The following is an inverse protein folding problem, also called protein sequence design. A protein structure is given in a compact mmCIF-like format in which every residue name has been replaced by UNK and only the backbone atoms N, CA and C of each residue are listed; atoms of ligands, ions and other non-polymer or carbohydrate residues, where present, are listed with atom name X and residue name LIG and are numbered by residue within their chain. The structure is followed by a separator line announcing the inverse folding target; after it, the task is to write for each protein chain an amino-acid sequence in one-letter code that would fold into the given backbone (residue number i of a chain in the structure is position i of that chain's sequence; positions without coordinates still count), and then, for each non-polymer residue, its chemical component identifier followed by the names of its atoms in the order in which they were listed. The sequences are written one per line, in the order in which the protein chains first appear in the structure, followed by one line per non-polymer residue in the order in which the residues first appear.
data_IF_031062034997
#
_entry.id   IF_031062034997
#
_cell.length_a   1.000
_cell.length_b   1.000
_cell.length_c   1.000
_cell.angle_alpha   90.00
_cell.angle_beta   90.00
_cell.angle_gamma   90.00
#
_symmetry.space_group_name_H-M   'P 1'
#
loop_
_entity.id
_entity.type
_entity.pdbx_description
1 polymer ?
#
# COMPACT_ATOMS: atom_id res chain seq x y z
N UNK A 1 4.82 8.31 5.53
CA UNK A 1 4.65 9.80 6.50
C UNK A 1 4.87 9.65 7.83
N UNK A 2 4.49 8.90 8.48
CA UNK A 2 5.04 8.43 10.18
C UNK A 2 6.25 8.77 10.44
N UNK A 3 6.89 8.12 9.92
CA UNK A 3 8.25 8.13 10.44
C UNK A 3 9.02 9.55 10.17
N UNK A 4 8.50 10.68 9.25
CA UNK A 4 8.72 11.91 9.13
C UNK A 4 8.38 12.62 10.13
N UNK A 5 7.53 12.04 10.73
CA UNK A 5 6.49 13.30 12.19
C UNK A 5 5.76 14.32 11.69
N UNK A 6 5.52 14.36 10.68
CA UNK A 6 4.77 15.44 10.07
C UNK A 6 5.33 16.40 9.79
N UNK A 7 6.77 16.06 9.27
CA UNK A 7 7.59 17.44 8.67
C UNK A 7 7.26 17.53 7.07
N UNK A 8 7.80 18.74 6.86
CA UNK A 8 7.38 19.53 5.34
C UNK A 8 8.46 18.66 5.13
N UNK A 9 8.51 17.83 2.98
CA UNK A 9 9.54 17.36 3.01
C UNK A 9 9.55 18.42 1.21
N UNK A 10 10.63 19.00 1.86
CA UNK A 10 11.02 19.82 0.31
C UNK A 10 12.16 18.96 -0.18
N UNK A 11 11.91 19.04 -1.82
CA UNK A 11 12.40 18.14 -2.64
C UNK A 11 12.99 19.50 -3.78
N UNK A 12 14.78 18.71 -3.52
CA UNK A 12 15.70 19.69 -4.84
C UNK A 12 16.17 18.68 -5.60
N UNK A 13 16.43 19.78 -6.87
CA UNK A 13 16.86 19.20 -8.28
C UNK A 13 15.72 18.33 -8.58
N UNK A 14 14.30 19.26 -8.51
CA UNK A 14 13.42 18.97 -8.95
C UNK A 14 12.47 20.04 -9.92
N UNK A 15 12.81 19.79 -11.41
CA UNK A 15 12.07 20.67 -12.06
C UNK A 15 10.12 20.42 -12.30
N UNK A 16 9.89 21.11 -11.72
CA UNK A 16 7.82 20.70 -11.88
C UNK A 16 7.53 20.92 -13.20
N UNK A 17 6.63 19.89 -13.61
CA UNK A 17 6.43 19.78 -14.91
C UNK A 17 5.15 21.00 -15.09
N UNK A 18 4.22 21.28 -13.72
CA UNK A 18 3.73 22.62 -13.79
C UNK A 18 3.93 23.37 -12.43
N UNK A 19 3.97 24.69 -12.95
CA UNK A 19 3.98 25.72 -11.40
C UNK A 19 2.69 25.99 -11.06
N UNK A 20 1.60 25.97 -11.43
CA UNK A 20 0.56 26.34 -10.95
C UNK A 20 0.25 26.07 -9.45
N UNK A 21 -0.68 26.73 -9.04
CA UNK A 21 -0.75 26.99 -7.44
C UNK A 21 -2.20 26.28 -7.28
N UNK A 22 -2.15 24.67 -6.94
CA UNK A 22 -3.16 24.00 -6.80
C UNK A 22 -3.28 22.73 -7.30
N UNK A 23 -2.40 22.21 -7.58
CA UNK A 23 -1.93 20.87 -8.34
C UNK A 23 -1.82 19.54 -7.05
N UNK A 24 -2.93 19.10 -7.30
CA UNK A 24 -2.40 17.58 -6.42
C UNK A 24 -1.99 16.24 -7.13
N UNK A 25 -0.83 15.75 -6.97
CA UNK A 25 -0.59 14.46 -6.93
C UNK A 25 -0.57 13.36 -6.33
N UNK A 26 -0.68 12.47 -7.43
CA UNK A 26 -1.13 10.95 -6.59
C UNK A 26 0.67 10.33 -6.06
N UNK A 27 0.40 9.52 -5.16
CA UNK A 27 1.67 9.00 -4.93
C UNK A 27 2.41 8.30 -6.10
N UNK A 28 3.43 8.75 -6.72
CA UNK A 28 3.43 8.07 -7.58
C UNK A 28 3.92 8.92 -8.80
N UNK A 29 2.72 9.72 -8.88
CA UNK A 29 2.98 10.84 -10.16
C UNK A 29 4.25 11.84 -10.06
N UNK A 30 4.63 11.72 -11.43
CA UNK A 30 5.44 12.39 -12.03
C UNK A 30 5.61 13.82 -11.70
N UNK A 31 6.21 14.63 -10.50
CA UNK A 31 6.17 16.15 -9.82
C UNK A 31 6.59 16.90 -10.72
N UNK A 32 7.66 16.20 -11.76
CA UNK A 32 8.28 17.14 -12.56
C UNK A 32 9.52 16.23 -13.13
N UNK A 33 10.34 16.76 -13.88
CA UNK A 33 11.87 16.32 -14.42
C UNK A 33 13.30 16.61 -13.53
N UNK A 34 14.02 15.13 -12.77
CA UNK A 34 15.21 15.75 -12.27
C UNK A 34 15.87 16.55 -12.94
N UNK A 35 16.42 17.65 -12.16
CA UNK A 35 17.84 18.39 -13.16
C UNK A 35 18.62 17.52 -13.52
N UNK A 36 19.51 17.80 -14.46
CA UNK A 36 20.56 16.85 -14.98
C UNK A 36 21.46 17.57 -13.97
N UNK A 37 23.14 16.62 -13.63
CA UNK A 37 23.75 16.63 -12.78
C UNK A 37 24.48 18.16 -13.79
N UNK A 38 25.70 18.55 -12.65
CA UNK A 38 26.29 19.84 -13.29
C UNK A 38 26.96 19.46 -14.37
N UNK A 39 27.97 20.43 -15.18
CA UNK A 39 28.43 19.90 -15.83
C UNK A 39 29.94 19.39 -15.60
N UNK A 40 30.49 19.44 -14.13
CA UNK A 40 31.49 19.22 -13.33
C UNK A 40 30.83 18.78 -12.57
N UNK A 41 31.69 17.56 -11.77
CA UNK A 41 31.22 17.06 -10.37
C UNK A 41 32.19 17.09 -9.84
N UNK A 42 33.55 17.70 -10.03
CA UNK A 42 34.50 17.24 -8.88
C UNK A 42 35.32 18.75 -9.84
N UNK A 43 36.13 19.44 -8.74
CA UNK A 43 37.16 20.31 -9.56
C UNK A 43 38.30 19.52 -10.15
N UNK A 44 38.94 18.01 -9.31
CA UNK A 44 40.07 17.74 -9.81
C UNK A 44 39.98 16.67 -10.77
N UNK A 45 38.96 16.06 -9.84
CA UNK A 45 38.55 14.00 -10.14
C UNK A 45 37.32 13.68 -11.70
N UNK A 46 37.14 15.21 -11.89
CA UNK A 46 35.86 14.45 -12.96
C UNK A 46 36.38 13.05 -13.93
N UNK A 47 37.52 13.00 -14.56
CA UNK A 47 37.86 11.87 -15.33
C UNK A 47 37.69 10.74 -14.47
N UNK A 48 38.29 10.74 -13.15
CA UNK A 48 38.45 10.07 -11.98
C UNK A 48 36.43 9.17 -11.82
N UNK A 49 35.58 10.32 -11.69
CA UNK A 49 34.51 9.73 -11.92
C UNK A 49 33.81 8.83 -12.29
N UNK A 50 34.14 9.23 -13.96
CA UNK A 50 33.54 8.95 -15.34
C UNK A 50 33.75 7.51 -15.15
N UNK A 51 35.52 6.93 -14.75
CA UNK A 51 36.05 5.84 -15.03
C UNK A 51 35.48 4.98 -13.73
N UNK A 52 35.30 5.38 -12.48
CA UNK A 52 34.50 4.72 -11.57
C UNK A 52 33.34 4.60 -12.13
N UNK A 53 32.46 5.19 -12.33
CA UNK A 53 31.00 4.95 -13.08
C UNK A 53 31.13 3.84 -14.16
N UNK A 54 31.93 3.71 -15.07
CA UNK A 54 32.05 2.76 -15.60
C UNK A 54 32.58 1.11 -15.47
N UNK A 55 33.31 1.47 -14.25
CA UNK A 55 33.62 0.15 -13.93
C UNK A 55 32.61 0.03 -12.95
N UNK A 56 32.04 0.69 -12.40
CA UNK A 56 30.49 0.33 -11.44
C UNK A 56 29.53 -0.22 -12.01
N UNK A 57 29.66 0.05 -13.10
CA UNK A 57 28.37 -0.10 -14.29
C UNK A 57 28.74 -1.78 -14.86
N UNK A 58 30.03 -2.17 -14.78
CA UNK A 58 30.62 -3.65 -15.26
C UNK A 58 31.05 -4.49 -13.75
N UNK A 59 30.17 -4.18 -12.92
CA UNK A 59 30.11 -4.78 -11.56
C UNK A 59 32.16 -5.16 -10.96
N UNK A 60 32.76 -3.79 -11.43
CA UNK A 60 34.24 -4.19 -10.91
C UNK A 60 34.75 -3.39 -9.82
N UNK A 61 33.61 -3.69 -8.65
CA UNK A 61 33.35 -2.52 -7.81
C UNK A 61 35.02 -2.32 -6.93
N UNK A 62 35.28 -3.36 -6.89
CA UNK A 62 36.65 -3.05 -5.95
C UNK A 62 37.62 -2.36 -6.97
N UNK A 63 37.81 -2.38 -7.83
CA UNK A 63 38.74 -1.60 -8.89
C UNK A 63 38.42 -0.21 -8.88
N UNK A 64 36.92 -0.09 -9.07
CA UNK A 64 36.37 1.52 -9.27
C UNK A 64 36.88 1.91 -7.35
N UNK A 65 36.20 1.43 -6.58
CA UNK A 65 36.65 1.84 -5.30
C UNK A 65 38.21 1.95 -5.25
N UNK A 66 39.19 1.39 -5.67
CA UNK A 66 40.58 1.70 -5.56
C UNK A 66 40.89 3.68 -6.43
N UNK A 67 40.35 3.44 -7.48
CA UNK A 67 40.53 4.64 -8.42
C UNK A 67 39.71 5.82 -7.61
N UNK A 68 38.53 5.60 -6.98
CA UNK A 68 37.81 6.24 -5.80
C UNK A 68 38.64 6.38 -4.91
N UNK A 69 39.25 6.15 -4.06
CA UNK A 69 39.99 6.55 -2.96
C UNK A 69 41.01 7.58 -2.75
N UNK A 70 41.87 8.05 -4.32
CA UNK A 70 42.59 9.09 -4.43
C UNK A 70 41.57 10.34 -4.32
N UNK A 71 40.51 10.02 -5.32
CA UNK A 71 39.77 11.33 -5.29
C UNK A 71 39.00 11.50 -3.68
N UNK A 72 38.59 11.01 -3.39
CA UNK A 72 38.47 10.95 -1.93
C UNK A 72 39.19 11.75 -0.65
N UNK A 73 40.18 11.00 -0.94
CA UNK A 73 41.39 11.86 0.23
C UNK A 73 41.44 13.29 -0.55
N UNK A 74 41.36 13.66 -1.74
CA UNK A 74 41.39 14.61 -2.42
C UNK A 74 40.21 15.69 -2.15
N UNK A 75 38.78 15.45 -2.05
CA UNK A 75 37.66 16.10 -2.13
C UNK A 75 36.84 14.99 -1.31
N UNK A 76 37.22 15.51 0.29
CA UNK A 76 36.68 14.63 1.34
C UNK A 76 34.95 15.25 1.56
N UNK A 77 35.17 16.33 1.02
CA UNK A 77 33.32 16.57 1.65
C UNK A 77 32.60 17.25 0.19
N UNK A 78 33.39 16.52 -1.32
CA UNK A 78 32.46 17.00 -2.00
C UNK A 78 31.11 15.29 -2.22
N UNK A 79 29.85 15.74 -1.58
CA UNK A 79 29.12 15.41 -2.31
C UNK A 79 28.92 14.13 -3.64
N UNK A 80 29.34 14.53 -4.36
CA UNK A 80 29.53 13.01 -5.90
C UNK A 80 30.44 12.20 -5.42
N UNK A 81 31.96 12.68 -5.59
CA UNK A 81 32.85 12.08 -4.60
C UNK A 81 32.39 11.01 -3.60
N UNK A 82 31.88 11.30 -2.14
CA UNK A 82 30.96 10.68 -1.13
C UNK A 82 29.71 9.63 -1.85
N UNK A 83 29.14 9.96 -2.59
CA UNK A 83 28.08 9.11 -2.98
C UNK A 83 28.97 7.81 -4.01
N UNK A 84 29.29 8.25 -5.10
CA UNK A 84 29.76 7.22 -6.12
C UNK A 84 31.44 6.43 -5.03
N UNK A 85 32.00 7.08 -4.09
CA UNK A 85 32.91 6.13 -3.12
C UNK A 85 31.48 5.12 -2.01
N UNK A 86 30.95 6.00 -1.62
CA UNK A 86 29.69 5.32 -0.48
C UNK A 86 28.73 3.98 -1.41
N UNK A 87 28.36 4.26 -2.40
CA UNK A 87 27.62 3.01 -3.72
C UNK A 87 28.56 1.66 -4.01
N UNK A 88 30.19 2.47 -3.80
CA UNK A 88 30.78 1.42 -4.77
C UNK A 88 31.29 0.47 -3.23
N UNK A 89 31.62 0.97 -2.10
CA UNK A 89 32.43 0.00 -0.81
C UNK A 89 30.68 -0.67 -0.52
N UNK A 90 29.37 -0.18 -1.42
CA UNK A 90 27.98 -1.04 -0.36
C UNK A 90 28.24 -2.02 -1.13
N UNK A 91 28.80 -2.83 -2.10
CA UNK A 91 28.47 -4.02 -3.10
C UNK A 91 29.85 -4.91 -2.70
N UNK A 92 30.44 -4.48 -1.54
CA UNK A 92 32.09 -5.12 -1.38
C UNK A 92 31.83 -5.26 0.22
N UNK A 93 31.43 -6.69 0.49
CA UNK A 93 30.87 -7.48 1.80
C UNK A 93 31.59 -6.58 2.82
N UNK A 94 33.17 -6.78 2.92
CA UNK A 94 34.05 -6.50 3.90
C UNK A 94 34.28 -5.21 3.89
N UNK A 95 33.81 -3.96 3.28
CA UNK A 95 33.87 -2.76 3.20
C UNK A 95 32.25 -2.16 3.59
N UNK A 96 31.37 -3.00 3.89
CA UNK A 96 30.00 -2.31 4.35
C UNK A 96 30.26 -1.38 5.42
N UNK A 97 30.65 -1.40 6.45
CA UNK A 97 30.79 -0.15 7.66
C UNK A 97 31.49 0.98 6.83
N UNK A 98 32.33 0.86 6.15
CA UNK A 98 32.96 2.14 5.57
C UNK A 98 31.89 2.60 4.56
N UNK A 99 31.39 1.97 3.57
CA UNK A 99 30.21 2.55 2.98
C UNK A 99 28.93 3.27 3.68
N UNK A 100 28.82 2.70 5.21
CA UNK A 100 27.99 3.36 5.92
C UNK A 100 28.15 4.52 6.39
N UNK A 101 29.65 4.88 6.92
CA UNK A 101 30.02 5.98 7.30
C UNK A 101 30.19 6.78 6.59
N UNK A 102 30.49 7.15 5.67
CA UNK A 102 30.18 7.80 3.83
C UNK A 102 29.10 8.15 3.80
N UNK A 103 27.89 7.50 3.67
CA UNK A 103 26.50 7.73 3.25
C UNK A 103 26.28 8.40 4.56
N UNK A 104 26.78 8.30 5.99
CA UNK A 104 26.11 8.78 7.03
C UNK A 104 26.86 10.59 6.68
N UNK A 105 28.29 10.49 6.55
CA UNK A 105 28.54 12.04 5.84
C UNK A 105 27.94 12.50 5.08
N UNK A 106 27.45 11.83 3.91
CA UNK A 106 27.16 12.34 2.76
C UNK A 106 25.67 12.60 3.14
N UNK A 107 24.82 12.34 3.82
CA UNK A 107 23.59 12.32 4.63
C UNK A 107 23.80 13.85 5.31
N UNK A 108 24.34 14.04 6.54
CA UNK A 108 25.35 14.97 7.19
C UNK A 108 25.12 16.52 6.44
N UNK A 109 25.82 16.07 4.82
CA UNK A 109 26.30 17.42 4.31
C UNK A 109 25.33 17.64 3.25
N UNK A 110 24.36 16.98 3.38
CA UNK A 110 23.08 17.43 2.74
C UNK A 110 22.46 17.91 3.23
N UNK A 111 21.89 17.63 4.39
CA UNK A 111 20.78 17.90 5.65
C UNK A 111 21.76 19.64 5.69
N UNK A 112 23.23 19.84 5.74
CA UNK A 112 23.83 20.82 6.50
C UNK A 112 23.57 22.02 5.18
N UNK A 113 23.60 21.69 4.00
CA UNK A 113 23.41 23.01 3.08
C UNK A 113 22.56 23.64 3.19
N UNK A 114 21.25 23.76 4.07
CA UNK A 114 20.05 24.99 3.92
C UNK A 114 19.46 24.60 5.30
N UNK A 115 18.54 25.45 5.61
CA UNK A 115 17.83 25.62 6.84
C UNK A 115 16.86 24.50 7.30
N UNK A 116 17.45 23.23 7.30
CA UNK A 116 17.05 22.11 7.88
C UNK A 116 16.73 22.31 9.31
N UNK A 117 15.49 23.04 9.89
CA UNK A 117 14.99 22.87 11.50
C UNK A 117 14.39 21.69 11.43
N UNK A 118 13.68 21.35 12.54
CA UNK A 118 12.83 20.11 13.09
C UNK A 118 11.55 19.57 12.75
N UNK A 119 11.09 20.80 11.60
CA UNK A 119 10.07 20.93 10.87
C UNK A 119 10.21 20.24 9.45
N UNK A 120 11.38 20.40 8.99
CA UNK A 120 11.75 20.18 7.46
C UNK A 120 12.61 18.60 7.57
N UNK A 121 12.26 18.01 6.29
CA UNK A 121 13.46 16.98 5.64
C UNK A 121 13.48 17.32 4.16
N UNK A 122 15.40 17.06 4.05
CA UNK A 122 15.55 17.35 2.74
C UNK A 122 15.02 16.25 1.66
N UNK A 123 14.83 16.09 0.16
CA UNK A 123 15.19 15.22 -0.55
C UNK A 123 16.14 15.27 -1.73
N UNK A 124 17.29 15.28 -1.46
CA UNK A 124 18.14 15.33 -2.82
C UNK A 124 18.07 14.67 -4.17
N UNK A 125 17.49 14.97 -4.94
CA UNK A 125 16.93 13.82 -6.06
C UNK A 125 18.07 13.61 -7.06
N UNK A 126 19.51 14.16 -6.90
CA UNK A 126 20.69 13.99 -7.18
C UNK A 126 21.55 12.68 -6.62
N UNK A 127 21.10 12.70 -5.27
CA UNK A 127 21.21 11.46 -4.17
C UNK A 127 20.26 10.42 -3.71
N UNK A 128 19.27 10.59 -4.40
CA UNK A 128 18.08 9.83 -4.07
C UNK A 128 18.23 8.12 -3.76
N UNK A 129 19.56 7.42 -4.56
CA UNK A 129 19.51 6.10 -4.59
C UNK A 129 20.00 6.18 -2.79
N UNK A 130 21.22 7.30 -2.08
CA UNK A 130 21.94 7.14 -1.49
C UNK A 130 20.73 6.47 -0.18
N UNK A 131 19.62 7.44 0.34
CA UNK A 131 18.80 7.44 0.91
C UNK A 131 18.26 5.94 1.13
N UNK A 132 17.98 5.34 -0.05
CA UNK A 132 17.52 3.86 0.00
C UNK A 132 19.02 2.61 0.68
N UNK A 133 20.15 3.27 -0.01
CA UNK A 133 21.33 2.08 0.56
C UNK A 133 21.44 2.25 1.60
N UNK A 134 21.63 3.96 2.47
CA UNK A 134 22.08 4.24 3.86
C UNK A 134 20.55 3.15 4.58
N UNK A 135 19.42 3.45 4.25
CA UNK A 135 18.71 2.59 5.18
C UNK A 135 19.15 0.89 5.50
N UNK A 136 18.87 0.67 3.51
CA UNK A 136 19.42 -1.36 4.14
C UNK A 136 20.41 -1.37 5.18
N UNK A 137 21.13 -0.10 4.91
CA UNK A 137 22.54 -0.36 6.22
C UNK A 137 22.01 -0.50 7.63
N UNK A 138 21.34 0.80 7.79
CA UNK A 138 20.59 0.89 9.26
C UNK A 138 19.59 -0.56 9.51
N UNK A 139 18.68 -0.99 8.47
CA UNK A 139 18.40 -2.46 9.01
C UNK A 139 19.37 -3.39 9.63
N UNK A 140 20.50 -3.70 8.50
CA UNK A 140 21.72 -4.76 8.88
C UNK A 140 21.99 -4.48 10.31
N UNK A 141 21.87 -2.97 10.70
CA UNK A 141 22.43 -2.61 12.16
C UNK A 141 21.40 -2.98 13.23
N UNK A 142 20.14 -3.36 13.06
CA UNK A 142 18.99 -3.35 13.97
C UNK A 142 18.38 -1.95 14.58
N UNK A 143 18.80 -0.63 13.28
CA UNK A 143 18.67 0.46 13.66
C UNK A 143 17.36 1.02 12.77
N UNK A 144 16.47 0.28 13.15
CA UNK A 144 14.85 0.25 12.41
C UNK A 144 14.34 1.47 12.49
N UNK A 145 14.65 2.07 13.78
CA UNK A 145 13.83 4.01 13.68
C UNK A 145 14.07 4.60 12.17
N UNK A 146 15.87 4.31 12.31
CA UNK A 146 15.97 5.49 11.35
C UNK A 146 16.25 4.55 9.93
N UNK A 147 16.47 3.47 9.42
CA UNK A 147 15.92 2.58 8.61
C UNK A 147 14.55 3.15 8.10
N UNK A 148 13.37 3.42 8.68
CA UNK A 148 12.18 3.74 8.59
C UNK A 148 11.86 5.69 8.12
N UNK A 149 12.98 5.68 8.62
CA UNK A 149 13.26 7.34 8.12
C UNK A 149 13.36 7.47 6.83
N UNK A 150 15.05 6.94 6.70
CA UNK A 150 15.54 7.36 5.29
C UNK A 150 14.89 6.55 4.23
N UNK A 151 13.79 5.37 4.15
CA UNK A 151 13.19 4.48 3.59
C UNK A 151 12.11 5.52 3.45
N UNK A 152 11.78 5.96 4.34
CA UNK A 152 10.48 7.12 4.02
C UNK A 152 10.99 8.40 3.05
N UNK A 153 12.41 8.77 3.04
CA UNK A 153 12.76 10.36 2.71
C UNK A 153 12.79 9.54 0.96
N UNK A 154 13.48 8.66 0.90
CA UNK A 154 13.50 7.61 -0.51
C UNK A 154 12.34 7.56 -1.23
N UNK A 155 11.12 7.15 -0.09
CA UNK A 155 9.75 7.29 -0.65
C UNK A 155 9.37 8.15 -0.92
N UNK A 156 9.35 9.40 -0.48
CA UNK A 156 9.24 11.03 -0.67
C UNK A 156 9.45 11.29 -2.41
N UNK A 157 10.70 10.59 -3.06
CA UNK A 157 10.89 11.48 -4.14
C UNK A 157 9.76 10.91 -5.23
N UNK A 158 9.47 12.10 -5.90
CA UNK A 158 8.32 12.08 -7.05
C UNK A 158 9.55 11.30 -8.36
N UNK A 159 8.71 10.54 -8.97
CA UNK A 159 8.91 9.63 -10.16
C UNK A 159 8.83 8.25 -10.81
N UNK A 160 8.66 7.88 -11.64
CA UNK A 160 8.56 6.19 -12.66
C UNK A 160 9.79 5.60 -11.39
N UNK A 161 9.72 4.56 -10.85
CA UNK A 161 10.26 3.55 -10.01
C UNK A 161 10.34 2.57 -10.76
N UNK A 162 11.20 2.06 -10.31
CA UNK A 162 11.86 0.72 -11.06
C UNK A 162 11.12 0.24 -9.88
N UNK A 163 10.02 -1.22 -10.23
CA UNK A 163 9.06 -1.75 -9.78
C UNK A 163 9.99 -2.81 -8.55
N UNK A 164 10.93 -3.68 -8.81
CA UNK A 164 11.54 -3.86 -7.59
C UNK A 164 12.08 -3.53 -7.01
N UNK A 165 12.95 -2.00 -6.94
CA UNK A 165 13.32 -0.72 -5.95
C UNK A 165 11.78 -0.37 -5.24
N UNK A 166 10.79 -0.12 -5.89
CA UNK A 166 9.86 0.01 -5.18
C UNK A 166 9.10 -0.98 -4.34
N UNK A 167 8.81 -2.33 -4.72
CA UNK A 167 8.69 -3.13 -3.83
C UNK A 167 9.87 -3.49 -2.53
N UNK A 168 10.88 -3.52 -2.74
CA UNK A 168 12.02 -4.13 -1.77
C UNK A 168 11.77 -2.48 -1.02
N UNK A 169 11.76 -1.61 -1.51
CA UNK A 169 11.95 -0.22 -0.26
C UNK A 169 10.54 -0.50 0.55
N UNK A 170 9.47 -1.03 -0.05
CA UNK A 170 8.34 -1.11 1.15
C UNK A 170 8.46 -2.37 1.73
N UNK A 171 8.73 -3.40 1.21
CA UNK A 171 9.24 -4.26 2.02
C UNK A 171 10.05 -4.26 3.51
N UNK A 172 10.91 -3.63 3.23
CA UNK A 172 11.92 -2.85 4.51
C UNK A 172 11.34 -1.81 5.34
N UNK A 173 10.03 -1.64 4.72
CA UNK A 173 9.00 -0.08 5.91
C UNK A 173 8.20 -1.32 6.30
N UNK A 174 7.79 -2.25 5.64
CA UNK A 174 6.66 -3.40 6.75
C UNK A 174 8.23 -4.60 7.50
N UNK A 175 9.29 -4.62 7.71
CA UNK A 175 10.07 -5.19 7.90
C UNK A 175 11.07 -4.25 9.29
N UNK A 176 11.14 -2.80 9.23
CA UNK A 176 11.66 -2.04 10.21
C UNK A 176 10.10 -1.40 11.17
N UNK A 177 8.84 -1.45 10.60
CA UNK A 177 7.69 -1.22 11.13
C UNK A 177 7.16 -2.74 12.57
N UNK A 178 7.88 -3.85 11.89
CA UNK A 178 7.29 -5.09 12.41
C UNK A 178 8.09 -4.89 13.38
N UNK A 179 9.30 -4.80 13.41
CA UNK A 179 10.42 -4.67 14.79
C UNK A 179 10.43 -4.01 15.71
N UNK A 180 9.65 -2.67 15.01
CA UNK A 180 9.43 -1.52 16.30
C UNK A 180 7.98 -1.85 16.70
N UNK A 181 7.31 -2.77 16.65
CA UNK A 181 5.62 -3.15 16.67
C UNK A 181 5.30 -2.25 16.75
N UNK A 182 4.84 -1.58 15.67
CA UNK A 182 3.85 -0.94 15.08
C UNK A 182 3.09 -1.64 14.18
N UNK A 183 2.62 -1.81 14.57
CA UNK A 183 1.20 -2.67 13.70
C UNK A 183 0.60 -1.94 12.49
N UNK A 184 0.05 -0.81 13.03
CA UNK A 184 -0.81 -0.07 11.90
C UNK A 184 0.12 0.02 11.11
N UNK A 185 1.04 0.51 11.26
CA UNK A 185 2.18 0.70 10.30
C UNK A 185 2.50 -0.36 9.51
N UNK A 186 2.76 -1.46 9.92
CA UNK A 186 3.00 -2.68 9.37
C UNK A 186 1.86 -3.10 8.60
N UNK A 187 0.53 -2.80 9.01
CA UNK A 187 -0.52 -3.26 8.33
C UNK A 187 -0.90 -2.24 7.04
N UNK A 188 -0.15 -1.25 7.06
CA UNK A 188 -0.56 0.01 5.98
C UNK A 188 0.63 -0.67 4.76
N UNK A 189 2.21 -0.78 5.49
CA UNK A 189 3.01 -0.67 4.16
C UNK A 189 2.52 -2.32 3.72
N UNK A 190 2.48 -3.05 3.94
CA UNK A 190 2.19 -4.39 3.65
C UNK A 190 0.83 -4.76 2.84
N UNK A 191 -0.44 -3.79 3.17
CA UNK A 191 -1.22 -4.04 2.49
C UNK A 191 -0.68 -2.95 0.50
N UNK A 192 0.13 -2.05 1.01
CA UNK A 192 0.70 -1.25 -0.32
C UNK A 192 1.67 -2.44 -1.36
N UNK A 193 2.35 -3.12 -0.21
CA UNK A 193 3.67 -3.85 -0.86
C UNK A 193 2.32 -5.56 -1.72
N UNK A 194 1.26 -6.28 -1.12
CA UNK A 194 0.46 -6.80 -1.80
C UNK A 194 0.01 -6.39 -3.42
N UNK A 195 -0.53 -4.87 -2.92
CA UNK A 195 -1.15 -4.46 -4.40
C UNK A 195 0.12 -4.26 -5.09
N UNK A 196 1.56 -4.54 -5.11
CA UNK A 196 2.78 -4.54 -5.85
C UNK A 196 2.39 -5.86 -6.84
N UNK A 197 2.57 -6.69 -5.20
CA UNK A 197 2.88 -8.31 -5.85
C UNK A 197 2.08 -8.73 -4.80
N UNK A 198 0.78 -9.25 -5.09
CA UNK A 198 0.11 -10.06 -3.81
C UNK A 198 0.88 -11.63 -3.81
N UNK A 199 1.90 -12.17 -4.19
CA UNK A 199 2.49 -13.28 -3.83
C UNK A 199 4.12 -12.77 -3.19
N UNK A 200 4.25 -11.32 -2.60
CA UNK A 200 5.88 -11.24 -1.65
C UNK A 200 5.42 -12.09 -0.38
N UNK A 201 6.17 -12.80 -0.45
CA UNK A 201 6.32 -13.81 0.50
C UNK A 201 7.21 -13.39 2.09
N UNK A 202 7.83 -11.99 1.73
CA UNK A 202 8.34 -12.21 2.97
C UNK A 202 7.46 -10.81 4.16
N UNK A 203 6.32 -10.30 2.94
CA UNK A 203 5.38 -9.51 3.64
C UNK A 203 4.67 -10.47 4.21
N UNK A 204 4.11 -11.44 3.80
CA UNK A 204 3.16 -12.45 4.11
C UNK A 204 3.57 -13.05 5.67
N UNK A 205 4.87 -13.78 5.49
CA UNK A 205 5.57 -13.49 7.01
C UNK A 205 5.18 -13.23 7.81
N UNK A 206 5.79 -11.70 7.64
CA UNK A 206 5.05 -10.57 8.67
C UNK A 206 4.29 -10.65 8.87
N UNK A 207 2.93 -10.42 8.15
CA UNK A 207 1.60 -10.56 8.78
C UNK A 207 1.14 -11.92 8.96
N UNK A 208 2.05 -13.15 8.82
CA UNK A 208 1.30 -14.13 9.63
C UNK A 208 1.80 -14.18 11.01
N UNK A 209 3.37 -14.30 11.41
CA UNK A 209 3.60 -13.84 12.69
C UNK A 209 3.33 -12.73 13.36
N UNK A 210 2.51 -11.88 12.90
CA UNK A 210 1.61 -10.97 13.93
C UNK A 210 0.18 -11.48 14.44
N UNK A 211 -0.39 -12.81 13.23
CA UNK A 211 -1.34 -13.72 13.61
C UNK A 211 -2.68 -12.83 13.60
N UNK A 212 -3.31 -12.70 14.96
CA UNK A 212 -4.45 -12.11 15.29
C UNK A 212 -4.64 -10.47 15.21
N UNK A 213 -2.97 -9.87 15.17
CA UNK A 213 -2.90 -8.55 15.18
C UNK A 213 -3.17 -7.98 13.82
N UNK A 214 -2.84 -8.64 13.06
CA UNK A 214 -2.49 -8.71 11.47
C UNK A 214 -3.88 -8.03 10.62
N UNK A 215 -4.91 -9.01 11.43
CA UNK A 215 -6.46 -8.42 10.98
C UNK A 215 -7.05 -7.87 12.21
N UNK A 216 -6.50 -7.22 13.20
CA UNK A 216 -7.15 -5.95 13.79
C UNK A 216 -7.63 -4.82 13.82
N UNK A 217 -8.66 -4.63 13.98
CA UNK A 217 -9.04 -3.22 13.60
C UNK A 217 -8.47 -1.95 14.23
N UNK A 218 -8.46 -1.14 14.17
CA UNK A 218 -7.77 0.58 14.47
C UNK A 218 -9.05 0.47 16.03
N UNK A 219 -8.91 1.07 17.00
CA UNK A 219 -9.89 1.14 17.95
C UNK A 219 -10.68 1.90 17.01
N UNK A 220 -10.64 2.91 16.47
CA UNK A 220 -12.04 3.70 15.94
C UNK A 220 -13.16 2.63 15.14
N UNK A 221 -12.66 1.72 14.13
CA UNK A 221 -13.05 0.64 13.21
C UNK A 221 -13.53 0.19 14.25
N UNK A 222 -13.30 -0.36 15.47
CA UNK A 222 -14.12 -0.96 16.83
C UNK A 222 -15.00 -0.60 17.15
N UNK A 223 -15.31 0.75 17.65
CA UNK A 223 -16.46 1.22 17.51
C UNK A 223 -17.64 0.84 16.59
N UNK A 224 -17.12 1.23 15.45
CA UNK A 224 -17.93 0.74 14.34
C UNK A 224 -18.62 -0.50 14.51
N UNK A 225 -17.60 -1.73 14.86
CA UNK A 225 -18.05 -3.10 14.55
C UNK A 225 -18.71 -3.85 15.93
N UNK A 226 -19.71 -3.22 16.56
CA UNK A 226 -20.19 -3.43 17.87
C UNK A 226 -21.36 -4.64 17.39
N UNK A 227 -21.52 -5.06 17.75
CA UNK A 227 -22.93 -5.61 17.86
C UNK A 227 -24.02 -4.89 18.18
N UNK A 228 -25.35 -5.06 17.04
CA UNK A 228 -26.98 -4.46 17.64
C UNK A 228 -27.02 -4.22 18.78
N UNK A 229 -26.77 -4.94 19.60
CA UNK A 229 -27.04 -5.13 21.26
C UNK A 229 -26.47 -4.32 21.86
N UNK A 230 -25.84 -3.57 21.31
CA UNK A 230 -25.53 -1.97 22.29
C UNK A 230 -26.23 -0.73 21.90
N UNK A 231 -26.94 -0.13 23.12
CA UNK A 231 -27.44 0.62 22.75
C UNK A 231 -27.00 2.56 21.72
N UNK A 232 -25.88 2.46 21.44
CA UNK A 232 -25.33 3.09 20.82
C UNK A 232 -25.25 2.95 19.44
N UNK A 233 -25.26 3.82 18.13
CA UNK A 233 -25.09 3.89 17.11
C UNK A 233 -23.95 3.71 16.80
N UNK A 234 -23.79 2.63 15.59
CA UNK A 234 -22.28 2.79 15.29
C UNK A 234 -21.51 3.78 14.20
N UNK A 235 -20.66 4.41 15.09
CA UNK A 235 -19.85 5.74 14.61
C UNK A 235 -18.87 5.63 13.84
N UNK A 236 -18.73 6.20 12.54
CA UNK A 236 -17.04 6.01 12.04
C UNK A 236 -17.00 5.55 11.32
N UNK A 237 -18.15 4.45 10.46
CA UNK A 237 -17.98 3.35 9.57
C UNK A 237 -18.89 3.25 8.56
N UNK A 238 -19.07 2.97 7.21
CA UNK A 238 -19.60 2.59 6.41
C UNK A 238 -20.12 0.84 6.75
N UNK A 239 -20.99 0.75 7.36
CA UNK A 239 -21.52 -0.60 7.67
C UNK A 239 -23.30 -1.31 7.57
N UNK A 240 -23.53 -2.31 7.23
CA UNK A 240 -24.93 -2.80 7.85
C UNK A 240 -25.02 -3.25 8.88
N UNK A 241 -26.16 -2.84 9.65
CA UNK A 241 -26.04 -3.05 10.87
C UNK A 241 -27.87 -3.54 11.00
N UNK A 242 -27.93 -4.57 12.06
CA UNK A 242 -29.01 -4.66 12.66
C UNK A 242 -29.72 -3.62 13.39
N UNK A 243 -30.95 -3.32 12.77
CA UNK A 243 -31.59 -2.48 14.24
C UNK A 243 -32.98 -2.67 14.23
N UNK A 244 -33.48 -3.75 15.71
CA UNK A 244 -34.58 -4.24 15.57
C UNK A 244 -35.04 -5.65 14.59
N UNK A 245 -36.13 -5.55 13.96
CA UNK A 245 -36.07 -6.38 12.54
C UNK A 245 -35.99 -5.99 11.60
N UNK A 246 -35.37 -4.80 11.35
CA UNK A 246 -34.28 -4.27 10.43
C UNK A 246 -32.93 -4.12 10.05
N UNK A 247 -32.69 -4.14 8.80
CA UNK A 247 -30.95 -3.63 8.44
C UNK A 247 -31.05 -2.50 8.08
N UNK A 248 -29.94 -1.70 8.15
CA UNK A 248 -29.77 -0.54 7.91
C UNK A 248 -28.42 -0.46 7.80
N UNK A 249 -28.13 0.36 6.24
CA UNK A 249 -26.70 1.27 5.96
C UNK A 249 -26.45 2.24 7.26
N UNK A 250 -25.22 2.14 7.67
CA UNK A 250 -24.71 3.27 8.64
C UNK A 250 -23.50 3.78 8.14
N UNK A 251 -24.07 5.32 7.91
CA UNK A 251 -23.11 6.12 7.25
C UNK A 251 -22.29 7.40 8.27
N UNK A 252 -20.48 7.40 8.02
CA UNK A 252 -20.20 8.48 9.20
C UNK A 252 -20.74 9.80 8.55
N UNK A 253 -20.82 10.67 9.71
CA UNK A 253 -21.46 12.08 9.71
C UNK A 253 -20.94 12.52 8.73
N UNK A 254 -21.81 13.46 7.68
CA UNK A 254 -21.35 14.25 6.88
C UNK A 254 -21.20 13.75 5.46
N UNK A 255 -21.48 12.53 5.21
CA UNK A 255 -22.05 11.92 4.07
C UNK A 255 -23.85 12.12 4.08
N UNK A 256 -23.76 12.87 3.14
CA UNK A 256 -25.51 13.29 3.01
C UNK A 256 -26.08 12.17 1.84
N UNK A 257 -25.27 11.25 1.73
CA UNK A 257 -25.81 10.03 0.83
C UNK A 257 -26.99 9.28 1.82
N UNK A 258 -28.09 9.33 1.54
CA UNK A 258 -28.89 8.61 2.16
C UNK A 258 -29.26 7.13 1.83
N UNK A 259 -28.77 6.92 0.61
CA UNK A 259 -28.44 5.27 0.49
C UNK A 259 -28.35 4.17 0.76
N UNK A 260 -28.25 3.27 0.04
CA UNK A 260 -27.74 1.93 0.86
C UNK A 260 -26.58 1.68 0.16
N UNK A 261 -25.92 2.35 -0.92
CA UNK A 261 -24.59 2.70 -1.71
C UNK A 261 -23.33 2.97 -0.73
N UNK A 262 -23.38 2.88 0.41
CA UNK A 262 -22.06 3.83 1.08
C UNK A 262 -21.88 3.13 1.81
N UNK A 263 -22.50 1.69 2.09
CA UNK A 263 -21.95 0.31 2.47
C UNK A 263 -22.18 -1.33 1.67
N UNK A 264 -22.00 -0.99 0.42
CA UNK A 264 -21.95 -1.46 -0.84
C UNK A 264 -20.39 -1.46 -0.75
N UNK A 265 -19.55 -1.96 0.06
CA UNK A 265 -18.08 -2.26 0.33
C UNK A 265 -17.58 -3.87 0.41
N UNK A 266 -16.35 -4.10 0.14
CA UNK A 266 -15.49 -5.25 1.18
C UNK A 266 -14.50 -4.63 1.02
N UNK A 267 -13.82 -4.36 2.10
CA UNK A 267 -12.73 -3.38 2.57
C UNK A 267 -12.53 -2.32 2.05
N UNK A 268 -11.83 -2.23 1.32
CA UNK A 268 -11.95 -0.71 0.48
C UNK A 268 -12.52 -0.49 -0.67
N UNK A 269 -12.71 -1.45 -1.26
CA UNK A 269 -13.39 -1.20 -2.36
C UNK A 269 -15.10 -1.36 -1.94
N UNK A 270 -15.18 -0.68 -3.28
CA UNK A 270 -16.93 -0.32 -3.27
C UNK A 270 -17.34 -0.25 -4.33
N UNK A 271 -18.65 -0.42 -4.08
CA UNK A 271 -19.52 0.03 -5.36
C UNK A 271 -20.01 1.42 -6.03
N UNK A 272 -19.62 1.59 -7.14
CA UNK A 272 -19.53 3.18 -7.78
C UNK A 272 -18.13 3.22 -7.68
N UNK A 273 -16.96 2.76 -7.55
CA UNK A 273 -15.50 3.16 -7.01
C UNK A 273 -15.22 3.26 -8.99
N UNK A 274 -14.14 4.03 -9.35
CA UNK A 274 -13.83 3.90 -10.69
C UNK A 274 -12.54 3.03 -10.75
N UNK A 275 -12.47 2.42 -11.80
CA UNK A 275 -11.79 1.38 -11.92
C UNK A 275 -10.20 1.78 -11.75
N UNK A 276 -9.70 2.95 -12.29
CA UNK A 276 -8.90 3.47 -11.73
C UNK A 276 -8.06 3.63 -10.54
N UNK A 277 -9.36 3.82 -9.63
CA UNK A 277 -8.87 4.26 -8.49
C UNK A 277 -8.77 2.72 -7.86
N UNK A 278 -9.54 1.81 -8.50
CA UNK A 278 -9.61 0.18 -7.60
C UNK A 278 -8.47 0.15 -8.14
N UNK A 279 -7.84 0.39 -9.80
CA UNK A 279 -6.06 -0.71 -9.93
C UNK A 279 -5.32 -0.03 -9.02
N UNK A 280 -5.45 1.11 -8.85
CA UNK A 280 -4.40 2.16 -7.77
C UNK A 280 -4.36 1.03 -6.26
N UNK A 281 -5.22 0.73 -6.06
CA UNK A 281 -5.34 0.41 -4.25
C UNK A 281 -5.50 -1.42 -4.63
N UNK A 282 -5.15 -2.32 -5.85
CA UNK A 282 -5.26 -3.67 -5.57
C UNK A 282 -4.04 -3.68 -6.57
N UNK A 283 -3.88 -3.27 -7.47
CA UNK A 283 -2.83 -3.45 -8.72
C UNK A 283 -3.71 -3.92 -9.88
N UNK A 284 -3.22 -4.06 -10.79
CA UNK A 284 -3.64 -4.55 -12.19
C UNK A 284 -4.66 -5.79 -12.14
N UNK A 285 -5.43 -6.21 -12.52
CA UNK A 285 -6.73 -7.48 -12.60
C UNK A 285 -5.32 -8.57 -13.42
N UNK A 286 -5.33 -9.37 -12.64
CA UNK A 286 -4.78 -10.82 -13.03
C UNK A 286 -4.88 -11.61 -14.15
N UNK A 287 -6.63 -11.75 -14.04
CA UNK A 287 -7.98 -12.51 -15.19
C UNK A 287 -8.80 -12.12 -15.29
N UNK A 288 -9.24 -11.73 -16.76
CA UNK A 288 -10.82 -11.18 -16.91
C UNK A 288 -11.40 -12.21 -17.42
N UNK A 289 -12.84 -12.57 -17.87
CA UNK A 289 -13.50 -13.46 -18.08
C UNK A 289 -14.92 -13.09 -18.27
N UNK A 290 -15.17 -13.82 -19.21
CA UNK A 290 -17.15 -13.46 -19.58
C UNK A 290 -17.99 -13.91 -18.92
N UNK A 291 -19.03 -13.39 -18.49
CA UNK A 291 -20.14 -13.37 -17.29
C UNK A 291 -20.95 -14.36 -18.55
N UNK A 292 -22.63 -15.29 -18.33
CA UNK A 292 -23.11 -15.55 -19.15
C UNK A 292 -23.93 -14.51 -19.72
N UNK A 293 -24.04 -13.92 -18.80
CA UNK A 293 -25.22 -12.20 -19.19
C UNK A 293 -24.32 -11.26 -20.37
N UNK A 294 -22.92 -11.68 -21.07
CA UNK A 294 -22.18 -10.35 -21.60
C UNK A 294 -21.26 -9.94 -21.16
N UNK A 295 -21.25 -9.50 -19.50
CA UNK A 295 -20.35 -8.84 -18.52
C UNK A 295 -19.34 -9.29 -18.50
N UNK A 296 -18.07 -8.97 -18.42
CA UNK A 296 -16.92 -9.11 -18.04
C UNK A 296 -16.73 -8.81 -16.82
N UNK A 297 -15.91 -10.04 -15.60
CA UNK A 297 -15.80 -9.93 -14.96
C UNK A 297 -14.24 -9.59 -14.35
N UNK A 298 -13.37 -9.08 -13.71
CA UNK A 298 -12.21 -9.08 -13.52
C UNK A 298 -11.86 -9.38 -12.32
N UNK A 299 -10.41 -10.44 -11.92
CA UNK A 299 -10.12 -10.87 -11.15
C UNK A 299 -8.66 -10.45 -10.64
N UNK A 300 -9.11 -9.94 -9.13
CA UNK A 300 -7.62 -8.91 -8.36
C UNK A 300 -6.82 -9.95 -6.99
N UNK A 301 -5.89 -10.02 -7.13
CA UNK A 301 -5.59 -11.33 -6.19
C UNK A 301 -5.11 -10.30 -4.65
N UNK A 302 -5.76 -10.41 -3.82
CA UNK A 302 -5.25 -9.76 -2.84
C UNK A 302 -4.25 -10.31 -2.03
N UNK A 303 -4.26 -11.52 -2.16
CA UNK A 303 -2.64 -12.16 -1.44
C UNK A 303 -2.81 -13.75 -2.31
N UNK A 304 -1.49 -14.66 -2.13
CA UNK A 304 -1.11 -15.84 -2.89
C UNK A 304 -0.08 -16.40 -1.96
N UNK A 305 0.21 -17.24 -1.18
CA UNK A 305 1.60 -17.97 -0.33
C UNK A 305 1.92 -19.04 -1.28
N UNK A 306 1.89 -19.22 -1.95
CA UNK A 306 2.01 -20.29 -3.33
C UNK A 306 1.62 -21.99 -2.81
N UNK A 307 1.04 -21.97 -2.05
CA UNK A 307 0.12 -23.20 -1.03
C UNK A 307 -1.05 -23.76 -1.15
N UNK A 308 -1.62 -22.71 -2.98
CA UNK A 308 -3.46 -22.86 -2.99
C UNK A 308 -4.01 -21.82 -1.87
N UNK A 309 -3.30 -21.39 -1.21
CA UNK A 309 -4.00 -20.57 -0.36
C UNK A 309 -4.01 -18.60 -0.82
N UNK A 310 -5.37 -18.72 -0.53
CA UNK A 310 -5.15 -16.69 -1.36
C UNK A 310 -6.56 -16.38 -1.44
N UNK A 311 -6.80 -14.92 -1.30
CA UNK A 311 -7.72 -14.41 -1.50
C UNK A 311 -8.01 -13.31 -2.89
N UNK A 312 -9.00 -13.52 -3.50
CA UNK A 312 -8.94 -12.00 -4.84
C UNK A 312 -10.52 -11.66 -4.55
N UNK A 313 -10.46 -10.49 -5.44
CA UNK A 313 -11.59 -10.06 -5.37
C UNK A 313 -12.16 -10.17 -7.02
N UNK A 314 -13.22 -10.55 -7.28
CA UNK A 314 -13.93 -10.71 -8.36
C UNK A 314 -14.87 -9.26 -8.62
N UNK A 315 -14.76 -8.37 -9.52
CA UNK A 315 -15.28 -7.27 -9.91
C UNK A 315 -15.97 -7.09 -11.20
N UNK A 316 -17.00 -6.87 -11.43
CA UNK A 316 -17.70 -6.14 -12.29
C UNK A 316 -17.86 -5.09 -12.55
N UNK A 317 -17.41 -4.09 -13.63
CA UNK A 317 -17.63 -2.60 -14.15
C UNK A 317 -18.92 -2.35 -14.99
N UNK A 318 -19.19 -1.29 -14.92
CA UNK A 318 -19.80 -0.78 -15.96
C UNK A 318 -19.77 0.88 -16.17
N UNK A 319 -20.41 1.31 -17.11
CA UNK A 319 -20.36 2.90 -17.99
C UNK A 319 -20.70 3.62 -16.85
N UNK A 320 -20.32 4.43 -16.22
CA UNK A 320 -21.01 5.44 -15.92
C UNK A 320 -20.27 7.06 -16.29
N UNK A 321 -21.02 8.23 -16.24
CA UNK A 321 -20.23 9.68 -16.83
C UNK A 321 -19.03 9.77 -17.73
N UNK A 322 -18.71 8.61 -18.44
CA UNK A 322 -17.40 8.36 -19.38
C UNK A 322 -16.53 7.56 -18.40
N UNK A 323 -16.99 6.65 -17.18
CA UNK A 323 -15.73 6.25 -17.00
C UNK A 323 -16.06 4.48 -16.23
N UNK A 324 -15.43 3.52 -16.19
CA UNK A 324 -16.00 2.61 -15.16
C UNK A 324 -16.04 2.90 -14.24
N UNK A 325 -16.97 2.26 -13.79
CA UNK A 325 -17.41 2.10 -12.28
C UNK A 325 -17.86 0.77 -11.79
N UNK A 326 -17.16 0.14 -10.50
CA UNK A 326 -17.70 -0.98 -9.69
C UNK A 326 -19.37 -0.93 -9.51
N UNK A 327 -19.66 -2.07 -10.41
CA UNK A 327 -21.24 -2.54 -10.77
C UNK A 327 -21.17 -3.54 -9.19
N UNK A 328 -20.42 -4.60 -9.26
CA UNK A 328 -20.60 -5.37 -8.31
C UNK A 328 -18.97 -5.99 -7.94
N UNK A 329 -18.92 -6.12 -6.83
CA UNK A 329 -17.59 -6.79 -6.26
C UNK A 329 -17.82 -8.01 -5.00
N UNK A 330 -17.20 -8.90 -5.33
CA UNK A 330 -16.71 -9.94 -4.31
C UNK A 330 -15.51 -10.61 -3.96
N UNK A 331 -15.35 -10.43 -2.38
CA UNK A 331 -14.44 -11.32 -1.91
C UNK A 331 -14.94 -12.24 -1.78
N UNK A 332 -13.60 -13.63 -1.84
CA UNK A 332 -13.58 -14.86 -2.12
C UNK A 332 -12.45 -16.21 -1.52
N UNK A 333 -12.54 -16.84 -0.76
CA UNK A 333 -11.67 -18.21 -0.41
C UNK A 333 -11.40 -17.77 1.07
N UNK A 334 -10.01 -17.30 1.35
CA UNK A 334 -8.79 -17.82 2.79
C UNK A 334 -9.19 -16.28 3.26
N UNK A 335 -9.29 -16.49 4.46
CA UNK A 335 -9.09 -15.46 5.10
C UNK A 335 -8.26 -14.45 5.26
N UNK A 336 -8.26 -13.24 4.57
CA UNK A 336 -6.62 -12.13 4.15
C UNK A 336 -6.19 -11.73 5.65
N UNK A 337 -5.05 -11.77 5.51
CA UNK A 337 -3.89 -11.40 6.59
C UNK A 337 -4.12 -10.07 6.27
N UNK A 338 -5.54 -9.32 6.28
CA UNK A 338 -5.06 -7.92 6.20
C UNK A 338 -7.45 -7.47 6.87
N UNK A 339 -7.32 -6.59 7.51
CA UNK A 339 -8.78 -6.55 8.09
C UNK A 339 -9.56 -6.12 6.77
N UNK A 340 -10.01 -6.58 5.83
CA UNK A 340 -11.12 -6.98 4.49
C UNK A 340 -11.99 -7.50 5.38
N UNK A 341 -13.03 -6.50 5.81
CA UNK A 341 -14.20 -7.08 5.94
C UNK A 341 -15.25 -6.49 5.15
N UNK A 342 -16.48 -7.14 5.53
CA UNK A 342 -18.10 -6.67 4.94
C UNK A 342 -18.92 -6.15 6.35
N UNK A 343 -19.12 -4.92 6.48
CA UNK A 343 -19.58 -4.56 7.92
C UNK A 343 -19.38 -5.42 8.93
N UNK A 344 -18.23 -5.33 9.45
CA UNK A 344 -17.37 -5.65 10.48
C UNK A 344 -17.06 -7.35 10.19
N UNK A 345 -17.46 -8.14 9.60
CA UNK A 345 -17.50 -9.62 8.89
C UNK A 345 -16.48 -9.88 8.11
N UNK A 346 -15.26 -10.66 8.71
CA UNK A 346 -14.39 -10.95 7.71
C UNK A 346 -14.72 -12.47 6.96
N UNK A 347 -13.99 -12.63 6.07
CA UNK A 347 -14.09 -14.24 5.46
C UNK A 347 -13.15 -14.92 6.64
N UNK A 348 -14.13 -15.84 6.52
CA UNK A 348 -13.10 -17.37 7.39
C UNK A 348 -13.88 -17.47 9.22
N UNK A 349 -15.08 -16.08 8.81
CA UNK A 349 -15.90 -16.15 10.44
C UNK A 349 -16.38 -16.94 10.33
N UNK A 350 -16.64 -17.11 11.90
CA UNK A 350 -18.52 -18.33 11.98
C UNK A 350 -19.45 -17.30 11.12
N UNK A 351 -20.19 -18.56 11.02
CA UNK A 351 -21.75 -17.95 9.98
C UNK A 351 -22.05 -17.01 11.11
N UNK A 352 -22.34 -17.58 12.36
CA UNK A 352 -23.31 -16.68 13.57
C UNK A 352 -22.60 -15.72 13.30
N UNK A 353 -21.47 -15.22 13.31
CA UNK A 353 -21.36 -13.64 13.22
C UNK A 353 -21.66 -12.87 12.45
N UNK A 354 -21.82 -13.56 10.93
CA UNK A 354 -22.76 -12.94 9.90
C UNK A 354 -23.76 -12.71 10.35
N UNK A 355 -25.01 -13.38 11.04
CA UNK A 355 -26.44 -13.51 11.68
C UNK A 355 -26.17 -12.45 12.45
N UNK A 356 -25.30 -12.64 13.67
CA UNK A 356 -25.39 -11.74 14.77
C UNK A 356 -25.65 -10.04 13.96
N UNK A 357 -24.52 -9.75 12.92
CA UNK A 357 -24.57 -8.44 12.34
C UNK A 357 -25.56 -8.09 11.44
N UNK A 358 -25.97 -8.46 10.37
CA UNK A 358 -27.23 -8.07 9.87
C UNK A 358 -28.12 -8.80 9.72
N UNK A 359 -28.84 -10.30 11.00
CA UNK A 359 -29.76 -11.07 10.70
C UNK A 359 -29.45 -11.74 10.29
N UNK A 360 -30.73 -12.82 10.33
CA UNK A 360 -30.80 -14.20 9.26
C UNK A 360 -30.75 -13.79 7.39
N UNK A 361 -30.47 -14.77 6.85
CA UNK A 361 -30.35 -14.42 5.37
C UNK A 361 -32.51 -14.86 5.35
N UNK A 362 -32.66 -14.28 4.32
CA UNK A 362 -33.77 -14.19 3.71
C UNK A 362 -33.96 -15.26 2.92
N UNK A 363 -33.12 -15.79 1.93
CA UNK A 363 -33.24 -16.91 1.79
C UNK A 363 -32.07 -17.69 1.69
N UNK A 364 -31.75 -18.94 1.36
CA UNK A 364 -30.52 -20.22 1.21
C UNK A 364 -30.51 -21.08 0.74
N UNK A 365 -29.51 -21.18 -0.09
CA UNK A 365 -29.80 -21.73 -1.30
C UNK A 365 -28.39 -22.88 -1.60
N UNK A 366 -28.58 -24.19 -2.20
CA UNK A 366 -26.88 -24.38 -2.30
C UNK A 366 -25.98 -23.85 -3.17
N UNK A 367 -24.80 -23.79 -2.33
CA UNK A 367 -23.76 -23.28 -3.69
C UNK A 367 -22.77 -24.33 -3.74
N UNK A 368 -22.12 -24.41 -4.76
CA UNK A 368 -20.82 -25.45 -5.66
C UNK A 368 -20.20 -24.26 -5.73
N UNK A 369 -18.75 -24.57 -6.21
CA UNK A 369 -18.21 -24.26 -7.37
C UNK A 369 -17.17 -25.42 -7.51
N UNK A 370 -17.48 -25.85 -8.57
CA UNK A 370 -17.08 -26.93 -9.55
C UNK A 370 -15.60 -26.91 -9.63
N UNK A 371 -15.10 -25.93 -10.00
CA UNK A 371 -13.50 -25.79 -10.22
C UNK A 371 -12.66 -25.95 -9.06
N UNK A 372 -13.08 -25.88 -7.73
CA UNK A 372 -12.48 -25.98 -6.68
C UNK A 372 -12.79 -26.97 -5.93
N UNK A 373 -13.99 -27.93 -6.33
CA UNK A 373 -14.98 -29.00 -5.66
C UNK A 373 -15.11 -27.89 -3.94
N UNK A 374 -15.62 -26.95 -3.54
CA UNK A 374 -15.97 -26.21 -2.51
C UNK A 374 -17.50 -26.49 -2.61
N UNK A 375 -18.18 -26.83 -1.51
CA UNK A 375 -19.81 -26.71 -1.74
C UNK A 375 -20.20 -25.94 -0.24
N UNK A 376 -21.17 -25.48 -0.14
CA UNK A 376 -21.89 -24.80 1.03
C UNK A 376 -23.52 -24.39 0.60
N UNK A 377 -23.40 -22.91 1.24
CA UNK A 377 -24.69 -22.19 1.28
C UNK A 377 -24.44 -20.81 0.61
N UNK A 378 -25.41 -20.49 -0.54
CA UNK A 378 -25.46 -19.14 -0.56
C UNK A 378 -26.51 -18.67 0.09
N UNK A 379 -26.21 -17.68 1.01
CA UNK A 379 -27.08 -16.92 1.88
C UNK A 379 -27.54 -15.12 1.40
N UNK A 380 -28.83 -14.89 1.11
CA UNK A 380 -29.02 -13.96 0.26
C UNK A 380 -29.70 -13.00 1.39
N UNK A 381 -29.67 -11.71 1.50
CA UNK A 381 -30.04 -10.77 2.13
C UNK A 381 -31.35 -9.84 1.90
N UNK A 382 -31.98 -10.40 0.40
CA UNK A 382 -32.41 -9.46 -0.48
C UNK A 382 -34.28 -8.52 0.80
N UNK A 383 -33.97 -7.99 0.22
CA UNK A 383 -33.85 -6.62 -0.69
C UNK A 383 -32.91 -5.58 -0.62
N UNK A 384 -31.67 -6.15 0.32
CA UNK A 384 -30.35 -5.39 0.43
C UNK A 384 -29.73 -6.29 -0.55
N UNK A 385 -28.57 -5.18 -1.30
CA UNK A 385 -28.01 -5.81 -2.47
C UNK A 385 -26.48 -6.26 -2.21
N UNK A 386 -26.73 -7.92 -1.38
CA UNK A 386 -25.61 -8.02 -0.80
C UNK A 386 -26.06 -9.81 -0.23
N UNK A 387 -25.00 -10.83 -0.52
CA UNK A 387 -24.79 -11.78 -0.28
C UNK A 387 -23.77 -12.64 0.16
N UNK A 388 -23.89 -13.58 1.32
CA UNK A 388 -22.62 -14.28 1.40
C UNK A 388 -22.79 -16.20 1.12
N UNK A 389 -21.43 -16.67 0.94
CA UNK A 389 -21.31 -17.91 0.56
C UNK A 389 -20.58 -18.46 2.11
N UNK A 390 -21.45 -19.70 2.89
CA UNK A 390 -21.16 -20.42 3.94
C UNK A 390 -20.54 -21.62 3.32
N UNK A 391 -19.17 -21.73 3.70
CA UNK A 391 -19.06 -23.33 3.57
C UNK A 391 -18.29 -24.02 5.15
N UNK A 392 -18.59 -24.97 5.30
CA UNK A 392 -18.03 -25.46 6.86
C UNK A 392 -18.60 -24.75 8.25
N UNK A 393 -19.72 -24.03 8.05
CA UNK A 393 -19.84 -23.22 9.06
C UNK A 393 -19.29 -21.56 9.47
N UNK A 394 -18.82 -21.24 8.24
CA UNK A 394 -17.90 -19.68 7.95
C UNK A 394 -18.17 -19.37 7.01
N UNK A 395 -17.41 -17.76 6.61
CA UNK A 395 -18.04 -17.17 5.25
C UNK A 395 -17.00 -17.38 4.60
N UNK A 396 -17.27 -18.07 3.37
CA UNK A 396 -16.23 -18.04 2.29
C UNK A 396 -16.07 -16.98 1.82
N UNK A 397 -17.41 -16.53 1.17
CA UNK A 397 -17.24 -15.53 0.42
C UNK A 397 -18.39 -14.24 0.65
N UNK A 398 -18.38 -12.84 0.01
CA UNK A 398 -19.07 -12.24 0.51
C UNK A 398 -19.22 -11.33 -0.97
N UNK A 399 -21.08 -11.04 -1.29
CA UNK A 399 -20.59 -10.03 -2.46
C UNK A 399 -21.70 -8.98 -2.47
N UNK A 400 -21.26 -7.84 -2.81
CA UNK A 400 -22.09 -6.86 -2.74
C UNK A 400 -22.29 -6.50 -4.34
N UNK A 401 -23.44 -5.66 -4.70
CA UNK A 401 -23.17 -5.22 -5.76
C UNK A 401 -24.79 -4.00 -5.76
N UNK A 402 -24.65 -3.01 -6.87
CA UNK A 402 -25.46 -2.03 -7.05
C UNK A 402 -27.09 -2.68 -7.30
N UNK A 403 -27.88 -2.52 -6.80
CA UNK A 403 -29.30 -2.35 -6.78
C UNK A 403 -29.88 -1.64 -8.54
N UNK A 404 -30.52 -2.67 -9.51
CA UNK A 404 -30.70 -2.08 -10.75
C UNK A 404 -31.91 -1.03 -10.77
N UNK A 405 -32.72 -0.63 -9.25
CA UNK A 405 -33.23 0.83 -9.74
C UNK A 405 -32.68 1.99 -8.84
N UNK A 406 -30.86 1.31 -8.83
CA UNK A 406 -30.36 2.96 -7.91
C UNK A 406 -29.26 3.04 -9.51
N UNK A 407 -29.15 4.40 -10.07
CA UNK A 407 -28.30 4.64 -11.44
C UNK A 407 -26.80 4.08 -11.15
N UNK A 408 -26.16 4.29 -11.99
CA UNK A 408 -24.87 4.07 -11.88
C UNK A 408 -24.16 5.32 -11.61
N UNK A 409 -23.53 5.56 -10.80
CA UNK A 409 -22.74 7.23 -10.37
C UNK A 409 -21.56 6.84 -9.84
N UNK A 410 -20.70 7.74 -10.37
CA UNK A 410 -19.09 7.70 -9.19
C UNK A 410 -19.60 8.38 -8.03
N UNK A 411 -18.51 7.13 -7.12
CA UNK A 411 -18.60 7.81 -5.86
C UNK A 411 -17.50 7.93 -5.52
N UNK A 412 -17.01 9.33 -4.45
CA UNK A 412 -16.25 8.89 -3.69
C UNK A 412 -16.60 9.13 -2.14
N UNK A 413 -16.36 8.16 -1.55
CA UNK A 413 -16.48 7.84 -0.23
C UNK A 413 -15.63 9.15 0.81
N UNK A 414 -16.73 9.57 1.99
CA UNK A 414 -15.70 10.30 2.67
C UNK A 414 -15.33 9.68 3.82
N UNK A 415 -14.11 8.91 3.92
CA UNK A 415 -13.20 8.91 4.77
C UNK A 415 -13.00 9.66 6.05
N UNK A 416 -13.18 9.90 7.20
CA UNK A 416 -12.80 10.75 8.21
C UNK A 416 -11.57 10.29 8.20
N UNK A 417 -10.67 11.77 8.12
CA UNK A 417 -9.73 12.03 7.93
C UNK A 417 -8.94 11.90 9.30
N UNK A 418 -7.64 10.83 9.69
CA UNK A 418 -7.04 10.35 11.20
C UNK A 418 -7.42 11.96 11.40
N UNK A 419 -8.00 12.56 12.75
CA UNK A 419 -7.72 13.85 13.42
C UNK A 419 -6.36 13.46 14.28
#
# INVERSE_FOLDING_TARGET
MAALGGRTVVVLHLKPYRTDSGYRFAVGDSMGRVEPYPAHLSRNNDGTLARADSLYSSQRYREAAAVLEGAYRDEPTNPFVLNAYARTLFWIDDRRDQSFDLYRRLIALLDQGRDTNDSVVLVDLWFHEAYWKIASLYLDRGEYKTAAFEITRFLSAPGPRDGPVLNQAIDYLVEAYAHLDNDEQVRLWAKRALSLNARDAQVLSFLYQMGSRATSRLPTDVLACRPAADTLPPVGAYSFFRQGATVRCVAPRGDDDETVAPCLRVGEVYVGERRDEVEGALGAPQRSFSQRNGTVAYMYLVFFDGSQRGAYYVIEYESAEGSEVVRSLQLTRDRPPLPLDFSCVLLGDPAERFTRQVGPPVSIAPFEDASIGVKGQQWTYGPLPFSAEIVDNRVYSIRVWRPDALPPKRRRLKFAEPS
#
